data_IF_306948083012
#
_entry.id   IF_306948083012
#
_cell.length_a   1.000
_cell.length_b   1.000
_cell.length_c   1.000
_cell.angle_alpha   90.00
_cell.angle_beta   90.00
_cell.angle_gamma   90.00
#
_symmetry.space_group_name_H-M   'P 1'
#
loop_
_entity.id
_entity.type
_entity.pdbx_description
1 polymer ?
#
# COMPACT_ATOMS: atom_id res chain seq x y z
N UNK A 1 -7.18 45.53 -28.52
CA UNK A 1 -6.19 45.14 -28.96
C UNK A 1 -4.85 45.72 -28.04
N UNK A 2 -4.63 46.80 -28.13
CA UNK A 2 -3.90 47.40 -26.93
C UNK A 2 -3.44 46.90 -26.06
N UNK A 3 -4.15 46.29 -24.92
CA UNK A 3 -3.63 45.28 -23.80
C UNK A 3 -2.66 44.62 -24.01
N UNK A 4 -2.64 44.01 -25.43
CA UNK A 4 -2.16 42.36 -25.44
C UNK A 4 -0.67 43.35 -25.95
N UNK A 5 -0.48 44.00 -26.69
CA UNK A 5 0.48 44.08 -27.00
C UNK A 5 1.86 45.19 -25.92
N UNK A 6 1.25 45.51 -24.81
CA UNK A 6 1.63 45.76 -23.62
C UNK A 6 2.46 44.81 -22.96
N UNK A 7 1.44 43.84 -22.80
CA UNK A 7 1.63 42.77 -22.24
C UNK A 7 3.10 41.77 -22.74
N UNK A 8 2.23 41.69 -24.43
CA UNK A 8 3.80 41.04 -24.72
C UNK A 8 4.87 41.79 -24.85
N UNK A 9 5.01 42.99 -24.59
CA UNK A 9 6.04 43.86 -24.35
C UNK A 9 7.18 43.44 -22.88
N UNK A 10 6.18 43.87 -21.63
CA UNK A 10 6.13 43.77 -21.08
C UNK A 10 6.82 42.23 -20.10
N UNK A 11 6.43 41.08 -20.99
CA UNK A 11 7.06 39.69 -20.93
C UNK A 11 8.34 39.38 -21.47
N UNK A 12 8.83 40.11 -22.91
CA UNK A 12 9.72 40.03 -23.28
C UNK A 12 10.73 41.11 -22.72
N UNK A 13 10.59 42.34 -21.82
CA UNK A 13 11.17 42.81 -21.10
C UNK A 13 11.75 42.28 -19.63
N UNK A 14 11.14 41.46 -19.31
CA UNK A 14 11.07 40.50 -18.12
C UNK A 14 11.28 39.17 -18.14
N UNK A 15 12.02 38.55 -19.27
CA UNK A 15 12.10 37.41 -20.00
C UNK A 15 12.16 36.27 -18.84
N UNK A 16 12.99 36.62 -18.28
CA UNK A 16 14.06 35.08 -17.48
C UNK A 16 13.50 35.48 -16.11
N UNK A 17 12.73 36.29 -15.79
CA UNK A 17 12.44 36.16 -14.29
C UNK A 17 10.97 35.39 -14.51
N UNK A 18 10.31 35.85 -15.57
CA UNK A 18 8.56 35.25 -15.88
C UNK A 18 9.25 33.94 -16.09
N UNK A 19 9.89 33.47 -16.84
CA UNK A 19 10.53 32.03 -17.14
C UNK A 19 10.71 31.42 -15.89
N UNK A 20 11.62 32.30 -15.23
CA UNK A 20 12.16 31.18 -13.41
C UNK A 20 10.98 30.91 -12.76
N UNK A 21 9.78 32.29 -12.92
CA UNK A 21 8.79 32.36 -12.02
C UNK A 21 7.50 31.09 -12.28
N UNK A 22 7.08 30.96 -14.06
CA UNK A 22 6.48 30.17 -14.16
C UNK A 22 7.03 28.61 -14.46
N UNK A 23 8.62 28.25 -13.97
CA UNK A 23 9.10 26.90 -13.54
C UNK A 23 8.95 26.32 -12.70
N UNK A 24 9.10 27.49 -11.40
CA UNK A 24 8.83 27.28 -10.00
C UNK A 24 6.81 27.23 -9.49
N UNK A 25 6.17 27.91 -10.63
CA UNK A 25 4.87 27.20 -10.54
C UNK A 25 4.76 25.77 -11.16
N UNK A 26 5.46 25.39 -12.59
CA UNK A 26 4.91 23.98 -13.04
C UNK A 26 5.82 23.27 -12.00
N UNK A 27 6.43 23.29 -11.58
CA UNK A 27 7.56 22.11 -10.11
C UNK A 27 6.15 22.17 -9.11
N UNK A 28 5.65 23.20 -8.64
CA UNK A 28 4.53 23.15 -7.89
C UNK A 28 3.36 22.35 -8.01
N UNK A 29 2.82 22.69 -9.38
CA UNK A 29 1.69 21.92 -10.02
C UNK A 29 1.88 20.41 -9.46
N UNK A 30 2.98 20.04 -10.25
CA UNK A 30 3.52 18.76 -10.63
C UNK A 30 3.66 18.00 -9.27
N UNK A 31 4.27 18.83 -8.02
CA UNK A 31 4.64 17.67 -7.07
C UNK A 31 3.10 17.45 -6.24
N UNK A 32 2.00 18.85 -6.24
CA UNK A 32 0.67 18.81 -5.38
C UNK A 32 -0.01 17.49 -6.28
N UNK A 33 0.04 17.55 -7.64
CA UNK A 33 -0.67 16.49 -8.40
C UNK A 33 -0.04 15.26 -8.13
N UNK A 34 1.37 14.64 -7.79
CA UNK A 34 2.30 13.64 -7.07
C UNK A 34 1.69 13.11 -5.87
N UNK A 35 1.46 14.58 -5.04
CA UNK A 35 1.36 14.14 -3.69
C UNK A 35 -0.10 13.66 -3.76
N UNK A 36 -1.31 14.10 -4.17
CA UNK A 36 -2.73 13.81 -4.47
C UNK A 36 -2.22 12.22 -4.78
N UNK A 37 -1.80 12.01 -6.10
CA UNK A 37 -2.32 10.20 -6.25
C UNK A 37 -1.86 9.99 -5.07
N UNK A 38 -0.81 9.86 -4.37
CA UNK A 38 -0.29 9.07 -2.95
C UNK A 38 -1.63 9.38 -2.16
N UNK A 39 -2.07 9.97 -1.40
CA UNK A 39 -3.59 10.11 -0.34
C UNK A 39 -4.13 8.94 -1.00
N UNK A 40 -4.66 8.31 -2.19
CA UNK A 40 -5.52 7.50 -2.12
C UNK A 40 -5.40 6.02 -1.98
N UNK A 41 -4.21 5.66 -1.62
CA UNK A 41 -3.31 4.42 -1.09
C UNK A 41 -3.53 4.70 0.70
N UNK A 42 -4.97 5.17 1.52
CA UNK A 42 -5.12 4.42 2.14
C UNK A 42 -5.44 3.26 1.76
N UNK A 43 -4.29 2.33 2.30
CA UNK A 43 -5.01 0.68 2.84
C UNK A 43 -5.61 0.74 3.91
N UNK A 44 -6.78 0.12 3.50
CA UNK A 44 -8.24 0.32 4.44
C UNK A 44 -7.48 -0.32 5.87
N UNK A 45 -7.17 0.40 7.11
CA UNK A 45 -6.99 -0.32 8.22
C UNK A 45 -8.40 -0.34 8.46
N UNK A 46 -8.76 -2.00 7.88
CA UNK A 46 -9.65 -2.95 8.64
C UNK A 46 -9.80 -2.55 9.76
N UNK A 47 -10.26 -1.70 10.73
CA UNK A 47 -11.04 -1.77 11.87
C UNK A 47 -11.90 -2.39 11.59
N UNK A 48 -11.73 -3.81 12.40
CA UNK A 48 -12.36 -4.76 12.55
C UNK A 48 -13.40 -3.68 13.84
N UNK A 49 -14.57 -3.17 13.67
CA UNK A 49 -15.79 -2.78 14.70
C UNK A 49 -14.99 -3.27 16.04
N UNK A 50 -14.19 -2.74 17.36
CA UNK A 50 -14.67 -2.83 18.56
C UNK A 50 -15.88 -2.63 19.15
N UNK A 51 -16.77 -3.59 18.89
CA UNK A 51 -17.96 -3.60 19.47
C UNK A 51 -17.16 -4.49 20.69
N UNK A 52 -17.45 -4.27 21.47
CA UNK A 52 -17.02 -4.74 23.43
C UNK A 52 -15.21 -3.98 23.97
N UNK A 53 -15.82 -2.53 23.36
CA UNK A 53 -14.78 -1.99 24.60
C UNK A 53 -15.99 -2.10 26.02
N UNK A 54 -16.50 -3.13 26.88
CA UNK A 54 -17.07 -3.35 27.57
C UNK A 54 -16.07 -3.09 28.45
N UNK A 55 -16.07 -2.51 29.35
CA UNK A 55 -14.84 -2.31 30.42
C UNK A 55 -15.79 -3.60 31.20
N UNK A 56 -15.34 -4.76 32.02
CA UNK A 56 -15.27 -5.24 32.53
C UNK A 56 -14.13 -5.47 33.61
N UNK A 57 -14.79 -4.75 34.62
CA UNK A 57 -14.03 -4.46 36.43
C UNK A 57 -14.00 -6.11 36.63
N UNK A 58 -12.82 -6.66 37.61
CA UNK A 58 -12.48 -7.60 37.69
C UNK A 58 -13.58 -8.50 38.86
N UNK A 59 -14.13 -9.14 38.11
CA UNK A 59 -14.95 -10.13 38.83
C UNK A 59 -14.59 -11.85 39.01
N UNK A 60 -14.32 -12.19 39.83
CA UNK A 60 -13.99 -13.70 40.16
C UNK A 60 -16.04 -14.65 39.36
N UNK A 61 -15.43 -15.66 39.03
CA UNK A 61 -16.31 -16.67 39.11
C UNK A 61 -16.39 -17.72 37.75
N UNK A 62 -14.96 -19.19 37.52
CA UNK A 62 -15.27 -20.16 37.74
C UNK A 62 -16.54 -20.44 36.62
N UNK A 63 -16.08 -21.57 35.42
CA UNK A 63 -16.53 -22.57 34.75
C UNK A 63 -17.88 -22.40 33.85
N UNK A 64 -17.07 -22.97 32.61
CA UNK A 64 -17.48 -23.89 31.82
C UNK A 64 -17.74 -24.00 30.56
N UNK A 65 -17.45 -24.76 29.66
CA UNK A 65 -17.05 -25.16 28.19
C UNK A 65 -18.79 -25.68 27.55
N UNK A 66 -18.61 -24.20 26.86
CA UNK A 66 -19.46 -24.95 25.34
C UNK A 66 -19.57 -24.10 24.15
N UNK A 67 -19.05 -24.89 22.96
CA UNK A 67 -19.24 -24.10 21.30
C UNK A 67 -20.24 -24.06 20.80
N UNK A 68 -20.77 -22.91 20.10
CA UNK A 68 -21.78 -23.44 19.10
C UNK A 68 -21.52 -23.42 18.27
N UNK A 69 -21.63 -24.55 17.49
CA UNK A 69 -21.46 -24.81 16.07
C UNK A 69 -21.85 -23.57 15.43
N UNK A 70 -21.10 -22.46 14.46
CA UNK A 70 -21.18 -21.23 13.49
C UNK A 70 -20.72 -21.82 12.37
N UNK A 71 -21.85 -22.63 11.26
CA UNK A 71 -21.07 -22.23 9.82
C UNK A 71 -20.60 -21.23 8.84
N UNK A 72 -19.41 -20.56 9.65
CA UNK A 72 -18.84 -20.04 9.05
C UNK A 72 -18.03 -20.18 7.93
N UNK A 73 -17.38 -20.14 6.91
CA UNK A 73 -16.53 -20.73 5.90
C UNK A 73 -15.19 -19.99 6.80
N UNK A 74 -14.24 -21.58 6.23
CA UNK A 74 -13.27 -21.27 7.04
C UNK A 74 -12.62 -20.23 7.19
N UNK A 75 -11.61 -19.12 7.24
CA UNK A 75 -10.60 -17.94 7.22
C UNK A 75 -10.53 -18.49 5.94
N UNK A 76 -10.67 -17.67 4.56
CA UNK A 76 -9.68 -17.95 3.38
C UNK A 76 -8.49 -17.30 4.03
N UNK A 77 -7.82 -18.69 4.54
CA UNK A 77 -6.05 -18.23 4.54
C UNK A 77 -5.51 -17.28 3.07
N UNK A 78 -4.90 -16.47 2.76
CA UNK A 78 -4.65 -16.18 2.02
C UNK A 78 -3.70 -16.49 1.33
N UNK A 79 -3.92 -17.56 0.58
CA UNK A 79 -2.62 -18.55 -0.39
C UNK A 79 -1.93 -17.72 -1.06
N UNK A 80 -1.97 -16.46 -1.24
CA UNK A 80 -1.10 -16.04 -1.92
C UNK A 80 0.37 -15.45 -1.87
N UNK A 81 1.06 -15.99 -2.32
CA UNK A 81 2.62 -15.79 -2.22
C UNK A 81 2.71 -15.08 -3.14
N UNK A 82 4.05 -14.09 -2.69
CA UNK A 82 4.74 -13.43 -3.53
C UNK A 82 6.22 -13.62 -3.43
N UNK A 83 6.73 -13.60 -4.85
CA UNK A 83 7.91 -13.42 -5.14
C UNK A 83 8.50 -12.07 -5.70
N UNK A 84 10.00 -12.33 -5.25
CA UNK A 84 10.78 -10.41 -6.03
C UNK A 84 11.45 -11.18 -7.19
N UNK A 85 11.31 -10.65 -8.55
CA UNK A 85 11.97 -10.74 -9.96
C UNK A 85 13.32 -11.20 -9.81
N UNK A 86 14.35 -10.65 -8.71
CA UNK A 86 15.32 -10.81 -8.37
C UNK A 86 15.74 -12.33 -7.84
N UNK A 87 14.73 -12.79 -7.15
CA UNK A 87 14.86 -14.12 -6.24
C UNK A 87 14.29 -14.99 -6.60
N UNK A 88 14.73 -16.78 -5.85
CA UNK A 88 14.13 -17.81 -6.56
C UNK A 88 13.39 -18.19 -5.16
N UNK A 89 12.80 -17.30 -4.22
CA UNK A 89 12.46 -17.29 -3.04
C UNK A 89 11.45 -16.89 -3.16
N UNK A 90 9.84 -17.62 -2.86
CA UNK A 90 8.64 -16.85 -2.54
C UNK A 90 8.33 -16.84 -1.03
N UNK A 91 7.43 -15.69 -0.22
CA UNK A 91 7.56 -15.50 0.72
C UNK A 91 5.73 -14.80 1.08
N UNK A 92 4.82 -15.64 2.47
CA UNK A 92 3.75 -15.24 2.72
C UNK A 92 3.71 -13.70 2.85
N UNK A 93 2.49 -12.76 2.38
CA UNK A 93 2.12 -11.53 2.52
C UNK A 93 2.25 -11.20 4.35
N UNK A 94 2.46 -11.85 5.15
CA UNK A 94 3.02 -11.69 6.69
C UNK A 94 4.71 -11.83 7.09
N UNK A 95 5.07 -12.55 6.07
CA UNK A 95 7.04 -12.06 6.17
C UNK A 95 7.70 -11.05 6.23
N UNK A 96 8.30 -10.55 7.15
CA UNK A 96 9.26 -9.19 6.61
C UNK A 96 10.00 -9.37 5.33
N UNK A 97 10.61 -10.29 4.79
CA UNK A 97 11.11 -10.25 3.33
C UNK A 97 10.36 -9.78 2.51
N UNK A 98 8.56 -10.42 2.36
CA UNK A 98 7.56 -9.61 1.70
C UNK A 98 7.32 -8.38 1.67
N UNK A 99 7.49 -8.03 2.67
CA UNK A 99 7.09 -6.29 2.65
C UNK A 99 8.56 -5.49 2.36
N UNK A 100 9.64 -6.29 2.13
CA UNK A 100 11.31 -5.59 1.14
C UNK A 100 10.91 -5.76 -0.15
N UNK A 101 10.00 -6.45 -0.51
CA UNK A 101 10.01 -6.58 -1.71
C UNK A 101 9.41 -5.14 -2.71
N UNK A 102 10.21 -4.56 -3.78
CA UNK A 102 9.88 -3.19 -3.81
C UNK A 102 8.56 -3.87 -5.11
N UNK A 103 7.67 -3.08 -5.57
CA UNK A 103 6.31 -3.38 -5.85
C UNK A 103 6.54 -3.40 -7.39
N UNK A 104 7.27 -2.71 -8.02
CA UNK A 104 8.32 -2.74 -9.25
C UNK A 104 8.59 -4.41 -9.76
N UNK A 105 8.78 -5.12 -8.56
CA UNK A 105 9.64 -6.09 -8.49
C UNK A 105 8.64 -7.20 -7.87
N UNK A 106 7.26 -7.11 -8.03
CA UNK A 106 6.66 -8.34 -6.89
C UNK A 106 6.34 -8.42 -7.95
N UNK A 107 6.49 -10.50 -7.87
CA UNK A 107 5.38 -11.24 -8.36
C UNK A 107 4.58 -12.09 -7.73
N UNK A 108 3.05 -11.98 -7.59
CA UNK A 108 2.35 -12.82 -6.72
C UNK A 108 1.49 -14.38 -7.75
N UNK A 109 1.58 -15.30 -6.98
CA UNK A 109 1.12 -16.55 -6.90
C UNK A 109 -0.47 -17.10 -6.22
N UNK A 110 -0.78 -17.90 -6.43
CA UNK A 110 -2.24 -17.99 -6.06
C UNK A 110 -2.27 -18.79 -4.79
N UNK A 111 -0.91 -19.65 -4.83
CA UNK A 111 -0.96 -20.68 -3.87
C UNK A 111 1.09 -20.78 -3.88
N UNK A 112 1.20 -21.28 -3.28
CA UNK A 112 2.70 -21.84 -2.57
C UNK A 112 2.93 -22.77 -3.45
N UNK A 113 2.45 -23.58 -4.09
CA UNK A 113 2.35 -25.08 -4.82
C UNK A 113 2.85 -24.73 -6.62
N UNK A 114 2.10 -23.46 -6.68
CA UNK A 114 2.25 -22.60 -7.79
C UNK A 114 3.37 -21.75 -8.05
N UNK A 115 4.04 -21.57 -7.01
CA UNK A 115 4.88 -20.32 -6.82
C UNK A 115 6.33 -21.98 -7.00
N UNK A 116 6.24 -22.85 -5.92
CA UNK A 116 7.38 -24.42 -6.18
C UNK A 116 7.39 -25.17 -7.99
N UNK A 117 5.80 -25.33 -8.57
CA UNK A 117 5.74 -25.57 -9.82
C UNK A 117 6.66 -24.45 -10.65
N UNK A 118 6.86 -23.29 -10.12
CA UNK A 118 7.88 -22.59 -10.84
C UNK A 118 9.21 -22.34 -10.77
N UNK A 119 9.42 -22.72 -9.42
CA UNK A 119 10.82 -23.61 -9.29
C UNK A 119 11.54 -22.43 -7.99
N UNK A 120 10.51 -22.10 -7.38
CA UNK A 120 10.52 -21.29 -6.35
C UNK A 120 10.31 -21.55 -5.03
N UNK A 121 11.70 -21.22 -4.12
CA UNK A 121 11.58 -21.98 -2.65
C UNK A 121 11.20 -21.27 -1.55
N UNK A 122 10.51 -21.61 -0.22
CA UNK A 122 10.91 -20.69 0.25
C UNK A 122 11.50 -20.18 1.37
N UNK A 123 11.37 -18.71 1.21
CA UNK A 123 12.56 -18.27 2.35
C UNK A 123 12.73 -18.58 3.61
N UNK A 124 14.26 -18.98 3.94
CA UNK A 124 14.30 -19.22 5.08
C UNK A 124 14.07 -18.65 6.73
N UNK A 125 13.50 -17.23 6.11
CA UNK A 125 12.87 -16.65 7.43
C UNK A 125 11.64 -15.99 7.30
N UNK A 126 11.19 -17.00 6.61
CA UNK A 126 9.53 -16.67 6.25
C UNK A 126 8.75 -18.37 6.77
N UNK A 127 8.03 -18.42 7.69
CA UNK A 127 7.19 -19.51 8.29
C UNK A 127 6.19 -19.67 7.77
N UNK A 128 5.96 -20.94 7.10
CA UNK A 128 4.55 -21.19 6.66
C UNK A 128 3.00 -21.13 7.38
#
# INVERSE_FOLDING_TARGET
MKILSKFLQLIKSRQHHIFLAFCIGLISVVSYNLGQINSLKKTPISIKESTNLKADIFDATTNKIQSPTSNLPPPKLDTRVVVSKNSDKYHYSWCSGAKRIKPENQIWFNSATEAENRGYTLAGNCMP
#
